data_IF_470727374811
#
_entry.id   IF_470727374811
#
_cell.length_a   1.000
_cell.length_b   1.000
_cell.length_c   1.000
_cell.angle_alpha   90.00
_cell.angle_beta   90.00
_cell.angle_gamma   90.00
#
_symmetry.space_group_name_H-M   'P 1'
#
loop_
_entity.id
_entity.type
_entity.pdbx_description
1 polymer ?
#
# COMPACT_ATOMS: atom_id res chain seq x y z
N UNK A 1 17.81 84.87 13.89
CA UNK A 1 18.77 84.95 13.37
C UNK A 1 19.62 84.25 12.62
N UNK A 2 19.94 84.01 11.25
CA UNK A 2 20.90 83.04 10.38
C UNK A 2 21.53 81.76 10.99
N UNK A 3 21.08 80.83 10.16
CA UNK A 3 22.11 79.74 9.10
C UNK A 3 23.07 79.20 9.72
N UNK A 4 23.05 77.72 9.30
CA UNK A 4 23.92 77.66 8.41
C UNK A 4 23.98 76.01 7.75
N UNK A 5 23.63 75.76 6.85
CA UNK A 5 23.70 74.36 5.63
C UNK A 5 24.78 73.30 6.22
N UNK A 6 23.90 72.13 5.84
CA UNK A 6 24.71 71.07 4.93
C UNK A 6 26.22 70.53 5.01
N UNK A 7 26.67 69.66 4.72
CA UNK A 7 26.18 67.97 5.19
C UNK A 7 27.37 67.48 5.18
N UNK A 8 27.71 66.37 5.53
CA UNK A 8 29.03 65.08 4.83
C UNK A 8 28.74 63.78 5.90
N UNK A 9 29.10 63.23 4.21
CA UNK A 9 28.72 61.74 3.69
C UNK A 9 30.41 60.92 4.68
N UNK A 10 30.49 59.92 5.47
CA UNK A 10 31.11 59.44 5.95
C UNK A 10 30.62 58.15 6.40
N UNK A 11 30.78 56.81 5.64
CA UNK A 11 30.80 55.74 5.96
C UNK A 11 31.11 54.67 5.18
N UNK A 12 32.60 54.92 4.61
CA UNK A 12 32.87 53.85 3.45
C UNK A 12 32.81 52.12 4.20
N UNK A 13 32.22 51.19 3.14
CA UNK A 13 33.06 50.05 3.16
C UNK A 13 34.00 49.32 4.40
N UNK A 14 32.87 48.31 5.14
CA UNK A 14 33.71 47.76 5.63
C UNK A 14 32.81 46.31 5.45
N UNK A 15 33.74 45.70 4.69
CA UNK A 15 33.64 44.43 4.56
C UNK A 15 33.13 42.91 4.67
N UNK A 16 32.60 42.90 3.26
CA UNK A 16 32.07 41.56 3.15
C UNK A 16 33.29 40.38 3.53
N UNK A 17 32.60 40.05 4.02
CA UNK A 17 33.02 38.16 4.63
C UNK A 17 31.91 37.75 6.03
N UNK A 18 30.89 37.07 5.15
CA UNK A 18 29.74 36.65 6.01
C UNK A 18 28.88 35.70 5.65
N UNK A 19 29.29 35.01 4.12
CA UNK A 19 28.31 33.66 3.97
C UNK A 19 29.20 32.75 3.71
N UNK A 20 29.56 32.19 4.63
CA UNK A 20 30.02 30.73 4.69
C UNK A 20 30.07 30.22 6.88
N UNK A 21 28.58 29.78 6.32
CA UNK A 21 28.58 28.93 7.90
C UNK A 21 27.02 28.28 7.28
N UNK A 22 26.38 28.31 6.11
CA UNK A 22 25.14 27.48 6.22
C UNK A 22 25.36 26.26 5.04
N UNK A 23 25.91 25.36 5.64
CA UNK A 23 25.98 24.07 4.62
C UNK A 23 26.91 22.87 5.06
N UNK A 24 27.23 23.36 6.59
CA UNK A 24 28.11 22.26 6.64
C UNK A 24 26.65 20.95 7.56
N UNK A 25 26.15 21.25 8.33
CA UNK A 25 25.56 20.51 8.93
C UNK A 25 24.22 20.12 8.24
N UNK A 26 23.94 20.45 6.74
CA UNK A 26 23.23 20.03 5.93
C UNK A 26 23.88 18.91 5.21
N UNK A 27 25.25 19.36 4.85
CA UNK A 27 25.91 18.25 4.36
C UNK A 27 25.91 17.05 5.27
N UNK A 28 26.42 17.59 6.17
CA UNK A 28 27.01 15.96 6.99
C UNK A 28 25.63 15.48 7.34
N UNK A 29 24.39 16.26 7.52
CA UNK A 29 23.02 15.16 7.60
C UNK A 29 22.54 14.36 6.37
N UNK A 30 23.19 15.02 5.47
CA UNK A 30 22.28 14.28 3.86
C UNK A 30 23.70 13.12 3.79
N UNK A 31 24.92 13.62 4.13
CA UNK A 31 26.14 12.70 4.04
C UNK A 31 25.82 10.92 5.04
N UNK A 32 25.01 11.39 5.98
CA UNK A 32 24.68 10.59 6.92
C UNK A 32 23.41 9.86 6.59
N UNK A 33 22.45 10.57 6.05
CA UNK A 33 21.24 9.46 5.37
C UNK A 33 21.67 8.66 4.29
N UNK A 34 22.45 8.72 3.31
CA UNK A 34 23.06 8.66 1.94
C UNK A 34 23.95 7.08 2.71
N UNK A 35 24.85 7.54 3.70
CA UNK A 35 25.59 5.95 4.56
C UNK A 35 24.14 5.20 4.94
N UNK A 36 23.47 5.45 5.67
CA UNK A 36 22.47 4.87 5.89
C UNK A 36 21.89 4.09 4.78
N UNK A 37 21.34 4.38 3.31
CA UNK A 37 21.06 3.92 2.32
C UNK A 37 21.69 3.18 1.54
N UNK A 38 23.38 3.11 1.73
CA UNK A 38 24.54 2.56 1.53
C UNK A 38 24.68 1.43 2.22
N UNK A 39 24.24 1.09 3.30
CA UNK A 39 24.58 0.02 4.32
C UNK A 39 22.85 -1.51 3.60
N UNK A 40 22.50 -0.32 2.67
CA UNK A 40 21.13 -1.66 2.00
C UNK A 40 19.66 -1.44 3.48
N UNK A 41 19.11 -2.11 3.09
CA UNK A 41 17.86 -2.49 3.67
C UNK A 41 18.31 -3.64 5.13
N UNK A 42 18.11 -3.23 6.39
CA UNK A 42 18.66 -4.25 7.15
C UNK A 42 17.49 -5.66 7.17
N UNK A 43 17.87 -6.62 6.28
CA UNK A 43 17.29 -7.45 6.36
C UNK A 43 17.62 -8.77 5.35
N UNK A 44 17.64 -9.86 4.61
CA UNK A 44 17.57 -10.83 3.69
C UNK A 44 16.28 -10.51 2.82
N UNK A 45 15.88 -9.90 1.73
CA UNK A 45 14.56 -9.97 0.36
C UNK A 45 13.92 -11.24 0.95
N UNK A 46 12.20 -11.23 1.32
CA UNK A 46 12.08 -12.40 1.46
C UNK A 46 10.44 -12.68 0.83
N UNK A 47 9.75 -13.60 0.57
CA UNK A 47 8.12 -13.74 -0.25
C UNK A 47 7.31 -13.59 0.65
N UNK A 48 6.82 -12.16 0.53
CA UNK A 48 5.57 -11.55 0.60
C UNK A 48 4.37 -12.98 1.13
N UNK A 49 4.48 -13.58 1.99
CA UNK A 49 3.58 -14.59 1.93
C UNK A 49 2.70 -13.65 3.47
N UNK A 50 1.01 -13.95 2.88
CA UNK A 50 0.06 -13.75 3.41
C UNK A 50 -0.86 -14.69 4.52
N UNK A 51 -1.69 -14.36 5.15
CA UNK A 51 -2.73 -15.61 5.64
C UNK A 51 -3.19 -16.08 4.21
N UNK A 52 -3.49 -15.47 3.17
CA UNK A 52 -4.27 -16.48 2.46
C UNK A 52 -3.81 -16.96 1.33
N UNK A 53 -2.45 -17.06 1.60
CA UNK A 53 -1.63 -17.82 0.66
C UNK A 53 -2.04 -19.65 0.58
N UNK A 54 -2.18 -20.03 1.43
CA UNK A 54 -3.34 -21.53 1.68
C UNK A 54 -4.27 -21.26 0.77
N UNK A 55 -4.99 -20.10 1.00
CA UNK A 55 -6.50 -20.09 0.36
C UNK A 55 -6.36 -19.95 -1.03
N UNK A 56 -5.60 -19.19 -1.49
CA UNK A 56 -5.26 -19.30 -2.67
C UNK A 56 -5.23 -20.54 -3.68
N UNK A 57 -3.94 -21.18 -3.05
CA UNK A 57 -3.79 -22.46 -3.68
C UNK A 57 -4.79 -24.01 -2.98
N UNK A 58 -5.55 -23.59 -2.08
CA UNK A 58 -6.51 -24.54 -1.61
C UNK A 58 -7.73 -24.27 -3.03
N UNK A 59 -7.86 -23.26 -3.68
CA UNK A 59 -8.65 -22.56 -4.80
C UNK A 59 -8.36 -23.31 -5.63
N UNK A 60 -6.73 -22.88 -6.72
CA UNK A 60 -6.47 -23.34 -7.36
C UNK A 60 -6.20 -25.49 -7.57
N UNK A 61 -6.31 -25.79 -6.30
CA UNK A 61 -6.70 -27.38 -6.75
C UNK A 61 -8.19 -27.90 -6.35
N UNK A 62 -9.04 -27.00 -5.86
CA UNK A 62 -10.90 -26.72 -5.77
C UNK A 62 -10.95 -26.85 -7.88
N UNK A 63 -10.60 -25.50 -8.15
CA UNK A 63 -11.04 -25.23 -9.81
C UNK A 63 -10.49 -26.88 -10.59
N UNK A 64 -9.14 -27.04 -10.17
CA UNK A 64 -8.72 -28.19 -11.04
C UNK A 64 -9.60 -29.22 -10.29
N UNK A 65 -10.12 -29.30 -9.57
CA UNK A 65 -10.58 -31.00 -9.03
C UNK A 65 -12.47 -30.55 -10.03
N UNK A 66 -12.54 -29.65 -9.95
CA UNK A 66 -14.12 -29.12 -10.99
C UNK A 66 -14.12 -29.26 -12.45
N UNK A 67 -12.57 -29.36 -12.97
CA UNK A 67 -12.59 -29.05 -13.89
C UNK A 67 -12.66 -27.34 -15.02
N UNK A 68 -12.48 -26.18 -13.75
CA UNK A 68 -12.93 -25.39 -14.33
C UNK A 68 -11.56 -25.00 -14.81
N UNK A 69 -11.80 -24.15 -15.96
CA UNK A 69 -10.18 -23.93 -16.88
C UNK A 69 -10.37 -23.00 -17.54
N UNK A 70 -9.69 -21.94 -18.16
CA UNK A 70 -9.38 -20.62 -19.38
C UNK A 70 -10.55 -20.26 -19.27
N UNK A 71 -11.70 -19.62 -18.43
CA UNK A 71 -12.31 -18.83 -18.07
C UNK A 71 -11.51 -17.14 -18.85
N UNK A 72 -12.08 -16.50 -19.86
CA UNK A 72 -11.65 -15.16 -19.84
C UNK A 72 -11.88 -14.04 -19.48
N UNK A 73 -11.06 -13.29 -18.07
CA UNK A 73 -11.62 -12.06 -17.61
C UNK A 73 -10.45 -11.60 -17.62
N UNK A 74 -10.88 -9.79 -17.68
CA UNK A 74 -10.28 -8.75 -17.37
C UNK A 74 -10.77 -8.10 -16.57
N UNK A 75 -9.48 -7.34 -16.02
CA UNK A 75 -9.22 -6.41 -15.01
C UNK A 75 -9.00 -4.61 -15.96
N UNK A 76 -9.37 -4.05 -14.94
CA UNK A 76 -9.23 -2.97 -15.05
C UNK A 76 -8.49 -2.12 -13.83
N UNK A 77 -8.26 -0.65 -13.97
CA UNK A 77 -7.45 -0.23 -12.71
C UNK A 77 -8.07 0.18 -11.80
N UNK A 78 -8.20 -0.53 -10.20
CA UNK A 78 -8.87 -0.80 -9.60
C UNK A 78 -8.20 0.76 -8.81
N UNK A 79 -9.18 1.63 -8.91
CA UNK A 79 -8.62 3.18 -7.80
C UNK A 79 -8.88 2.88 -6.50
N UNK A 80 -7.84 3.76 -5.88
CA UNK A 80 -8.22 4.19 -4.93
C UNK A 80 -9.10 5.75 -4.29
N UNK A 81 -9.90 5.40 -4.28
CA UNK A 81 -11.73 6.60 -4.25
C UNK A 81 -11.12 7.80 -2.91
N UNK A 82 -10.19 7.32 -1.90
CA UNK A 82 -9.89 7.72 -1.05
C UNK A 82 -8.80 8.56 -0.91
N UNK A 83 -8.31 8.11 -1.85
CA UNK A 83 -6.30 8.92 -2.23
C UNK A 83 -5.78 8.58 -1.26
N UNK A 84 -5.73 7.79 -0.09
CA UNK A 84 -5.18 8.18 0.94
C UNK A 84 -4.16 6.94 1.29
N UNK A 85 -4.81 5.73 0.34
CA UNK A 85 -3.65 4.26 0.79
C UNK A 85 -2.81 4.35 -0.63
N UNK A 86 -2.77 4.60 -2.02
CA UNK A 86 -1.75 4.68 -2.76
C UNK A 86 -1.81 3.77 -2.92
N UNK A 87 -1.99 2.48 -2.96
CA UNK A 87 -0.96 0.98 -3.49
C UNK A 87 -1.41 0.12 -4.81
N UNK A 88 -0.92 -0.08 -4.88
CA UNK A 88 -1.06 -1.34 -6.43
C UNK A 88 -1.89 -2.40 -6.41
N UNK A 89 -3.35 -1.80 -6.32
CA UNK A 89 -4.00 -3.00 -5.97
C UNK A 89 -4.64 -3.75 -7.33
N UNK A 90 -4.76 -2.79 -7.85
CA UNK A 90 -4.30 -3.94 -9.82
C UNK A 90 -3.60 -5.49 -9.51
N UNK A 91 -1.98 -4.99 -9.22
CA UNK A 91 -1.02 -5.82 -9.35
C UNK A 91 -0.76 -6.86 -8.21
N UNK A 92 -2.04 -6.74 -7.22
CA UNK A 92 -2.00 -7.22 -6.23
C UNK A 92 -2.88 -8.49 -6.36
N UNK A 93 -4.05 -8.26 -6.87
CA UNK A 93 -4.76 -8.71 -7.80
C UNK A 93 -4.45 -9.69 -8.35
N UNK A 94 -3.75 -9.27 -10.05
CA UNK A 94 -3.33 -10.05 -10.60
C UNK A 94 -2.51 -10.89 -10.58
N UNK A 95 -1.61 -10.72 -9.19
CA UNK A 95 -0.63 -11.59 -8.25
C UNK A 95 -1.76 -12.82 -7.42
N UNK A 96 -2.83 -12.56 -7.05
CA UNK A 96 -3.25 -13.44 -6.17
C UNK A 96 -4.13 -14.33 -7.14
N UNK A 97 -4.78 -13.61 -8.25
CA UNK A 97 -5.16 -14.53 -9.58
C UNK A 97 -4.17 -15.57 -9.88
N UNK A 98 -2.93 -15.04 -10.41
CA UNK A 98 -1.66 -15.37 -10.75
C UNK A 98 -1.24 -17.14 -9.86
N UNK A 99 -1.69 -16.71 -8.64
CA UNK A 99 -1.26 -17.75 -7.62
C UNK A 99 -2.43 -18.83 -7.07
N UNK A 100 -3.40 -18.46 -7.56
CA UNK A 100 -4.85 -19.28 -7.20
C UNK A 100 -4.94 -20.09 -8.60
N UNK A 101 -4.48 -19.73 -9.39
CA UNK A 101 -4.61 -20.27 -10.92
C UNK A 101 -3.90 -21.41 -11.47
N UNK A 102 -2.64 -21.12 -10.80
CA UNK A 102 -1.35 -21.66 -11.09
C UNK A 102 -1.19 -23.26 -11.80
N UNK A 103 -1.96 -24.20 -11.38
CA UNK A 103 -2.24 -25.42 -11.71
C UNK A 103 -3.60 -25.47 -12.89
N UNK A 104 -4.78 -25.19 -12.35
CA UNK A 104 -6.27 -25.51 -12.65
C UNK A 104 -6.37 -24.83 -13.91
N UNK A 105 -5.41 -23.47 -13.71
CA UNK A 105 -5.47 -22.49 -15.39
C UNK A 105 -7.21 -21.86 -15.63
N UNK A 106 -7.66 -21.82 -14.21
CA UNK A 106 -9.15 -21.41 -13.82
C UNK A 106 -9.46 -20.46 -14.57
N UNK A 107 -8.89 -19.05 -14.17
CA UNK A 107 -8.99 -18.23 -14.81
C UNK A 107 -7.68 -17.35 -15.82
N UNK A 108 -8.01 -17.24 -17.07
CA UNK A 108 -7.22 -16.23 -18.02
C UNK A 108 -7.10 -15.55 -17.78
N UNK A 109 -6.66 -14.57 -17.06
CA UNK A 109 -6.91 -12.72 -16.42
C UNK A 109 -5.89 -12.43 -17.85
N UNK A 110 -6.78 -11.47 -18.52
CA UNK A 110 -6.74 -10.32 -19.42
C UNK A 110 -6.07 -9.04 -18.83
N UNK A 111 -4.76 -8.33 -18.55
CA UNK A 111 -4.75 -7.05 -18.33
C UNK A 111 -4.65 -6.09 -19.38
N UNK A 112 -6.30 -5.01 -19.19
CA UNK A 112 -6.67 -4.32 -19.72
C UNK A 112 -6.60 -2.75 -19.00
N UNK A 113 -5.73 -1.88 -19.79
CA UNK A 113 -5.69 -0.41 -18.84
C UNK A 113 -4.76 0.52 -19.13
N UNK A 114 -4.85 1.39 -18.80
CA UNK A 114 -3.92 2.73 -19.58
C UNK A 114 -2.25 2.27 -20.41
N UNK A 115 -1.86 1.83 -19.34
CA UNK A 115 -0.38 0.50 -19.81
C UNK A 115 -0.46 -0.09 -20.93
N UNK A 116 -1.64 -0.97 -21.29
CA UNK A 116 -1.73 -1.58 -22.72
C UNK A 116 -1.64 -1.47 -23.82
N UNK A 117 -1.46 0.50 -23.56
CA UNK A 117 -2.51 1.34 -25.30
C UNK A 117 -0.68 1.10 -26.34
N UNK A 118 0.51 1.20 -25.26
CA UNK A 118 1.77 1.08 -26.39
C UNK A 118 1.96 -0.29 -27.08
N UNK A 119 1.65 -1.26 -26.06
CA UNK A 119 1.21 -2.69 -26.34
C UNK A 119 0.62 -3.00 -27.40
N UNK A 120 -0.77 -2.72 -27.44
CA UNK A 120 -1.74 -3.02 -28.61
C UNK A 120 -1.07 -2.31 -29.96
N UNK A 121 -0.79 -1.14 -29.89
CA UNK A 121 -0.49 -0.36 -31.06
C UNK A 121 0.90 -1.05 -31.45
N UNK A 122 1.83 -1.71 -30.71
CA UNK A 122 3.17 -2.53 -30.90
C UNK A 122 2.13 -3.90 -32.07
N UNK A 123 1.71 -4.67 -31.04
CA UNK A 123 0.65 -5.82 -31.77
C UNK A 123 0.02 -5.34 -33.09
N UNK A 124 -0.71 -4.56 -32.75
CA UNK A 124 -1.38 -4.42 -34.31
C UNK A 124 -0.34 -3.79 -35.43
N UNK A 125 0.63 -3.65 -35.22
CA UNK A 125 1.63 -2.70 -35.79
C UNK A 125 2.83 -3.84 -36.71
N UNK A 126 2.68 -4.88 -35.83
CA UNK A 126 3.05 -6.85 -35.97
C UNK A 126 2.43 -7.63 -36.79
N UNK A 127 1.28 -7.10 -36.98
CA UNK A 127 0.18 -8.06 -37.73
C UNK A 127 -0.20 -8.97 -36.99
N UNK A 128 0.19 -8.97 -35.90
CA UNK A 128 -0.48 -10.39 -35.09
C UNK A 128 -2.02 -9.81 -34.19
N UNK A 129 -2.81 -9.84 -35.08
CA UNK A 129 -3.69 -10.47 -34.07
C UNK A 129 -4.87 -10.86 -33.50
N UNK A 130 -4.14 -12.26 -33.25
CA UNK A 130 -4.28 -13.57 -32.65
C UNK A 130 -4.19 -12.70 -30.77
N UNK A 131 -3.84 -11.75 -30.69
CA UNK A 131 -3.80 -11.34 -29.14
C UNK A 131 -5.71 -11.12 -28.93
N UNK A 132 -6.17 -10.94 -29.54
CA UNK A 132 -7.62 -10.63 -29.48
C UNK A 132 -8.70 -11.90 -29.45
N UNK A 133 -8.13 -13.20 -29.86
CA UNK A 133 -8.92 -13.75 -30.38
C UNK A 133 -9.92 -14.65 -29.21
N UNK A 134 -9.29 -13.96 -28.13
CA UNK A 134 -10.14 -14.59 -27.00
C UNK A 134 -10.79 -13.41 -26.18
N UNK A 135 -12.15 -12.59 -26.28
CA UNK A 135 -12.78 -11.86 -26.37
C UNK A 135 -12.88 -12.12 -24.73
N UNK A 136 -12.64 -11.11 -23.63
CA UNK A 136 -12.71 -11.29 -22.24
C UNK A 136 -14.49 -11.66 -22.63
N UNK A 137 -15.15 -12.75 -21.46
CA UNK A 137 -16.34 -13.02 -21.17
C UNK A 137 -16.88 -12.40 -20.28
N UNK A 138 -15.87 -11.56 -18.80
CA UNK A 138 -16.29 -11.23 -17.44
C UNK A 138 -15.17 -9.97 -17.70
N UNK A 139 -15.66 -8.98 -16.79
CA UNK A 139 -14.58 -7.91 -16.43
C UNK A 139 -14.41 -7.68 -14.83
N UNK A 140 -13.40 -7.58 -14.19
CA UNK A 140 -13.74 -7.22 -12.83
C UNK A 140 -13.50 -5.43 -12.63
N UNK A 141 -14.28 -4.74 -11.85
CA UNK A 141 -13.96 -3.09 -11.45
C UNK A 141 -14.51 -3.36 -10.25
N UNK A 142 -13.27 -2.65 -9.41
CA UNK A 142 -13.37 -2.03 -7.97
C UNK A 142 -12.71 -0.82 -7.53
N UNK A 143 -12.91 -0.56 -6.39
CA UNK A 143 -12.15 0.77 -5.92
C UNK A 143 -12.02 0.02 -4.13
N UNK A 144 -10.87 0.45 -3.58
CA UNK A 144 -10.82 1.28 -2.17
C UNK A 144 -12.20 2.06 -2.19
N UNK A 145 -12.60 1.60 -1.39
CA UNK A 145 -14.43 2.26 -1.33
C UNK A 145 -14.35 3.09 0.44
N UNK A 146 -13.40 3.08 0.94
CA UNK A 146 -13.44 3.67 2.13
C UNK A 146 -12.02 3.44 3.05
N UNK A 147 -11.35 4.54 3.45
CA UNK A 147 -10.59 4.87 4.04
C UNK A 147 -10.66 5.95 5.36
N UNK A 148 -10.96 5.79 6.96
CA UNK A 148 -11.64 6.35 7.92
C UNK A 148 -9.96 6.25 8.70
N UNK A 149 -9.21 7.19 8.96
CA UNK A 149 -8.30 7.62 10.01
C UNK A 149 -8.69 7.77 11.32
N UNK A 150 -8.25 7.01 12.21
CA UNK A 150 -8.38 7.85 13.60
C UNK A 150 -10.13 7.26 14.00
N UNK A 151 -10.32 6.33 14.02
CA UNK A 151 -11.67 6.20 14.14
C UNK A 151 -11.61 6.00 15.82
N UNK A 152 -10.32 5.62 16.09
CA UNK A 152 -10.79 5.84 18.20
C UNK A 152 -9.05 5.99 17.94
N UNK A 153 -9.01 7.15 18.84
CA UNK A 153 -7.71 7.29 19.37
C UNK A 153 -7.53 7.33 20.95
N UNK A 154 -6.96 6.07 21.68
CA UNK A 154 -6.84 6.30 22.80
C UNK A 154 -5.40 7.31 23.21
N UNK A 155 -5.44 8.11 23.68
CA UNK A 155 -4.59 9.33 23.96
C UNK A 155 -3.82 8.74 25.48
N UNK A 156 -3.59 7.55 26.23
CA UNK A 156 -3.39 7.76 27.42
C UNK A 156 -2.01 8.49 27.73
N UNK A 157 -2.29 9.60 27.60
CA UNK A 157 -1.75 10.79 28.69
C UNK A 157 -1.56 11.00 29.61
N UNK A 158 -0.72 10.32 30.39
CA UNK A 158 -0.36 10.16 31.80
C UNK A 158 -0.01 11.72 32.60
N UNK A 159 -1.16 12.32 32.95
CA UNK A 159 -1.23 13.68 33.30
C UNK A 159 -0.42 14.43 34.63
N UNK A 160 0.79 14.54 34.49
CA UNK A 160 1.71 15.41 34.75
C UNK A 160 1.01 16.37 35.59
N UNK A 161 0.48 16.25 36.41
CA UNK A 161 0.16 16.94 37.39
C UNK A 161 1.62 17.73 38.11
N UNK A 162 1.74 19.21 38.21
CA UNK A 162 2.53 20.08 38.06
C UNK A 162 3.71 19.81 39.21
N UNK A 163 4.70 18.96 39.14
CA UNK A 163 5.77 19.35 39.94
C UNK A 163 7.00 20.59 39.31
N UNK A 164 7.17 21.72 40.38
CA UNK A 164 7.64 22.97 40.01
C UNK A 164 9.35 22.84 39.40
N UNK A 165 9.36 21.23 39.24
CA UNK A 165 11.12 21.15 39.08
C UNK A 165 10.94 19.78 37.94
N UNK A 166 11.12 20.31 36.54
CA UNK A 166 11.27 19.19 35.53
C UNK A 166 10.23 17.83 35.07
N UNK A 167 9.00 17.79 34.46
CA UNK A 167 8.66 16.61 34.12
C UNK A 167 9.08 15.98 32.97
N UNK A 168 9.19 14.77 33.00
CA UNK A 168 9.00 13.76 31.79
C UNK A 168 7.91 13.15 31.61
N UNK A 169 7.07 13.22 30.33
CA UNK A 169 5.75 13.08 29.61
C UNK A 169 5.98 11.73 28.81
N UNK A 170 5.75 10.07 28.93
CA UNK A 170 5.49 9.85 27.96
C UNK A 170 3.79 9.58 27.60
N UNK A 171 3.64 9.82 26.24
CA UNK A 171 2.39 9.52 25.63
C UNK A 171 2.54 8.75 24.63
N UNK A 172 1.21 7.26 24.92
CA UNK A 172 1.19 6.41 24.21
C UNK A 172 -0.18 6.38 23.31
N UNK A 173 -0.12 7.28 22.35
CA UNK A 173 -1.47 6.89 21.25
C UNK A 173 -1.65 5.73 20.41
N UNK A 174 -2.55 5.34 20.42
CA UNK A 174 -2.96 4.44 19.45
C UNK A 174 -4.01 4.60 18.43
N UNK A 175 -3.74 4.26 17.04
CA UNK A 175 -5.33 4.83 16.36
C UNK A 175 -5.39 4.17 15.72
N UNK A 176 -6.76 4.09 15.45
CA UNK A 176 -7.41 3.40 14.95
C UNK A 176 -7.82 3.57 13.16
N UNK A 177 -7.39 2.27 12.20
CA UNK A 177 -8.10 3.05 10.86
C UNK A 177 -8.64 2.09 10.59
N UNK A 178 -9.27 2.12 9.34
CA UNK A 178 -10.25 0.82 8.49
C UNK A 178 -10.18 1.26 7.08
N UNK A 179 -10.08 0.35 6.54
CA UNK A 179 -10.17 0.22 4.98
C UNK A 179 -10.91 -1.04 4.38
N UNK A 180 -11.38 -0.32 3.21
CA UNK A 180 -12.92 -0.72 2.38
C UNK A 180 -12.65 -1.43 1.02
N UNK A 181 -12.63 -2.52 0.33
CA UNK A 181 -12.26 -2.88 -0.91
C UNK A 181 -14.03 -3.59 -1.25
N UNK A 182 -13.92 -2.82 -2.41
CA UNK A 182 -15.11 -3.59 -3.05
C UNK A 182 -14.65 -4.32 -4.75
N UNK A 183 -15.31 -5.03 -4.97
CA UNK A 183 -15.07 -5.48 -6.41
C UNK A 183 -16.47 -6.25 -6.58
N UNK A 184 -16.87 -5.88 -8.16
CA UNK A 184 -17.56 -6.62 -8.93
C UNK A 184 -17.29 -6.64 -10.19
N UNK A 185 -18.38 -8.56 -10.20
CA UNK A 185 -18.14 -9.10 -12.07
C UNK A 185 -18.95 -7.98 -12.80
N UNK A 186 -18.69 -7.73 -13.77
CA UNK A 186 -19.50 -7.60 -15.07
C UNK A 186 -19.40 -8.49 -16.54
N UNK A 187 -20.60 -8.36 -17.04
CA UNK A 187 -20.64 -9.37 -18.51
C UNK A 187 -19.93 -8.39 -19.34
N UNK A 188 -19.12 -8.83 -19.98
CA UNK A 188 -18.91 -7.91 -21.20
C UNK A 188 -19.52 -7.52 -22.44
N UNK A 189 -20.65 -8.83 -22.52
CA UNK A 189 -21.53 -9.23 -23.90
C UNK A 189 -22.21 -7.76 -23.55
N UNK A 190 -22.76 -7.05 -22.18
CA UNK A 190 -24.17 -6.08 -21.99
C UNK A 190 -23.81 -5.19 -21.06
N UNK A 191 -22.08 -5.34 -20.61
CA UNK A 191 -22.07 -4.23 -19.71
C UNK A 191 -22.94 -4.44 -17.93
N UNK A 192 -23.47 -5.49 -17.93
CA UNK A 192 -24.69 -5.94 -16.75
C UNK A 192 -23.44 -6.33 -15.53
N UNK A 193 -24.33 -6.10 -14.41
CA UNK A 193 -23.56 -6.69 -13.51
C UNK A 193 -23.74 -8.23 -13.05
N UNK A 194 -23.16 -8.96 -13.46
CA UNK A 194 -22.89 -10.53 -13.03
C UNK A 194 -23.70 -10.63 -11.56
N UNK A 195 -25.01 -11.07 -11.40
CA UNK A 195 -25.80 -11.11 -9.73
C UNK A 195 -24.96 -11.97 -9.11
N UNK A 196 -24.98 -11.71 -7.74
CA UNK A 196 -24.18 -12.56 -6.87
C UNK A 196 -22.61 -13.04 -6.89
N UNK A 197 -22.12 -12.20 -7.92
CA UNK A 197 -20.46 -12.17 -8.36
C UNK A 197 -19.65 -10.94 -7.70
N UNK A 198 -19.82 -10.46 -6.45
CA UNK A 198 -19.46 -9.67 -5.89
C UNK A 198 -18.72 -9.86 -4.54
N UNK A 199 -17.43 -8.97 -4.44
CA UNK A 199 -16.88 -9.24 -3.08
C UNK A 199 -16.98 -7.26 -2.16
N UNK A 200 -17.44 -7.63 -0.95
CA UNK A 200 -17.46 -6.19 -0.05
C UNK A 200 -16.32 -6.55 1.04
N UNK A 201 -15.38 -6.30 1.35
CA UNK A 201 -14.26 -6.96 2.35
C UNK A 201 -13.80 -5.08 3.18
N UNK A 202 -13.63 -5.34 4.54
CA UNK A 202 -13.00 -4.09 5.14
C UNK A 202 -12.33 -4.83 6.68
N UNK A 203 -11.34 -3.89 6.34
CA UNK A 203 -9.82 -4.29 7.40
C UNK A 203 -10.04 -3.32 8.60
N UNK A 204 -9.67 -3.64 9.97
CA UNK A 204 -9.27 -2.57 10.83
C UNK A 204 -7.81 -2.79 10.98
N UNK A 205 -7.15 -1.38 10.83
CA UNK A 205 -5.54 -1.53 11.05
C UNK A 205 -5.23 -0.46 12.53
N UNK A 206 -4.80 -1.62 13.02
CA UNK A 206 -4.17 -0.61 14.60
C UNK A 206 -2.81 -0.10 14.29
N UNK A 207 -2.75 0.81 14.95
CA UNK A 207 -1.50 1.61 14.75
C UNK A 207 -1.24 2.19 16.08
N UNK A 208 -0.29 1.08 16.78
CA UNK A 208 0.43 1.94 18.25
C UNK A 208 1.59 2.90 18.02
N UNK A 209 1.65 4.20 18.05
CA UNK A 209 2.67 5.94 18.35
C UNK A 209 3.20 5.27 19.53
N UNK A 210 4.95 4.52 19.37
CA UNK A 210 5.39 5.02 20.44
C UNK A 210 6.26 6.26 20.31
N UNK A 211 6.39 7.20 20.67
CA UNK A 211 6.13 8.41 20.77
C UNK A 211 8.01 8.60 22.29
N UNK A 212 9.06 7.63 21.37
CA UNK A 212 10.16 7.75 22.18
C UNK A 212 11.37 8.72 21.88
N UNK A 213 11.28 9.88 21.41
CA UNK A 213 12.47 10.11 21.06
C UNK A 213 13.82 9.80 21.83
N UNK A 214 13.93 8.36 22.42
CA UNK A 214 15.24 8.30 23.31
C UNK A 214 15.95 7.11 22.95
N UNK A 215 16.94 7.51 22.07
CA UNK A 215 18.42 7.24 21.83
C UNK A 215 19.19 6.54 23.54
N UNK A 216 18.40 5.34 23.48
CA UNK A 216 18.85 4.96 25.09
C UNK A 216 18.81 3.17 24.78
N UNK A 217 20.12 2.45 23.90
CA UNK A 217 20.63 1.53 24.34
C UNK A 217 20.48 0.99 25.71
N UNK A 218 19.54 -0.24 25.71
CA UNK A 218 20.04 -0.32 26.52
C UNK A 218 19.88 -2.28 26.76
N UNK A 219 21.07 -2.96 27.03
CA UNK A 219 21.15 -4.36 27.20
C UNK A 219 20.74 -4.68 28.64
N UNK A 220 19.57 -5.58 28.52
CA UNK A 220 19.44 -7.07 28.82
C UNK A 220 18.40 -7.87 28.90
N UNK A 221 18.33 -9.19 28.20
CA UNK A 221 17.38 -9.96 28.79
C UNK A 221 16.18 -9.56 27.89
N UNK A 222 15.54 -10.69 26.98
CA UNK A 222 14.71 -11.48 26.18
C UNK A 222 15.09 -11.56 24.69
N UNK A 223 14.59 -12.22 24.03
CA UNK A 223 15.03 -12.45 22.17
C UNK A 223 13.27 -11.49 22.06
N UNK A 224 13.66 -10.04 21.71
CA UNK A 224 13.02 -9.28 20.99
C UNK A 224 13.23 -9.60 19.58
N UNK A 225 12.51 -9.87 19.15
CA UNK A 225 12.19 -9.76 17.37
C UNK A 225 11.84 -8.56 17.01
N UNK A 226 12.51 -7.46 17.07
CA UNK A 226 12.78 -6.24 16.75
C UNK A 226 11.87 -6.05 14.99
N UNK A 227 10.62 -6.56 15.20
CA UNK A 227 9.98 -5.93 14.00
C UNK A 227 9.75 -4.79 14.38
N UNK A 228 10.67 -3.63 13.09
CA UNK A 228 10.55 -2.52 13.30
C UNK A 228 9.28 -2.42 12.22
N UNK A 229 8.12 -2.75 12.62
CA UNK A 229 7.12 -2.63 11.17
C UNK A 229 6.63 -1.18 11.18
N UNK A 230 7.33 -0.39 10.13
CA UNK A 230 7.49 0.73 9.53
C UNK A 230 5.83 1.41 9.55
N UNK A 231 5.37 2.31 9.61
CA UNK A 231 3.85 2.71 9.67
C UNK A 231 2.85 2.75 8.58
N UNK A 232 3.47 2.44 7.50
CA UNK A 232 3.27 2.10 6.36
C UNK A 232 3.04 0.92 5.67
N UNK A 233 3.93 -0.47 6.12
CA UNK A 233 4.36 -1.73 5.68
C UNK A 233 2.76 -2.16 6.22
N UNK A 234 2.29 -1.88 7.47
CA UNK A 234 0.92 -2.64 8.36
C UNK A 234 0.08 -2.36 6.93
N UNK A 235 -0.07 -0.86 6.30
CA UNK A 235 -1.26 -0.76 5.59
C UNK A 235 -1.11 -1.66 4.03
N UNK A 236 -0.26 -1.60 3.82
CA UNK A 236 -0.16 -2.28 2.51
C UNK A 236 0.04 -3.75 2.44
N UNK A 237 0.30 -4.51 3.72
CA UNK A 237 -0.04 -5.63 3.86
C UNK A 237 -1.72 -6.06 3.87
N UNK A 238 -2.32 -4.90 5.06
CA UNK A 238 -4.16 -5.26 5.34
C UNK A 238 -4.46 -5.00 3.73
N UNK A 239 -4.61 -4.12 3.18
CA UNK A 239 -4.72 -3.96 1.93
C UNK A 239 -4.66 -5.54 0.87
N UNK A 240 -3.49 -6.22 0.78
CA UNK A 240 -3.14 -6.88 0.06
C UNK A 240 -3.74 -8.39 0.78
N UNK A 241 -4.07 -8.28 1.83
CA UNK A 241 -5.31 -9.27 2.61
C UNK A 241 -6.44 -9.70 2.23
N UNK A 242 -7.14 -8.11 1.83
CA UNK A 242 -8.13 -7.85 1.49
C UNK A 242 -8.50 -8.19 -0.14
N UNK A 243 -7.49 -7.98 -1.04
CA UNK A 243 -7.33 -8.44 -2.59
C UNK A 243 -7.42 -9.33 -2.42
N UNK A 244 -6.66 -10.17 -1.89
CA UNK A 244 -6.54 -11.73 -1.59
C UNK A 244 -8.11 -12.21 -1.10
N UNK A 245 -8.74 -11.76 0.00
CA UNK A 245 -9.62 -12.76 0.43
C UNK A 245 -10.74 -11.89 -0.92
N UNK A 246 -10.79 -10.93 -1.83
CA UNK A 246 -11.68 -10.81 -2.74
C UNK A 246 -11.73 -11.15 -3.88
N UNK A 247 -9.95 -11.88 -3.92
CA UNK A 247 -10.13 -12.67 -5.30
C UNK A 247 -10.81 -14.49 -5.13
N UNK A 248 -10.71 -14.99 -3.93
CA UNK A 248 -10.66 -15.77 -3.26
C UNK A 248 -12.23 -16.03 -4.12
N UNK A 249 -13.25 -15.32 -3.09
CA UNK A 249 -14.73 -15.00 -3.13
C UNK A 249 -15.22 -14.70 -4.53
N UNK A 250 -14.46 -13.40 -5.56
CA UNK A 250 -15.39 -13.05 -6.92
C UNK A 250 -14.85 -14.42 -7.75
N UNK A 251 -14.19 -14.97 -7.34
CA UNK A 251 -13.69 -16.37 -8.41
C UNK A 251 -14.05 -17.49 -7.59
N UNK A 252 -14.46 -17.36 -6.58
CA UNK A 252 -15.52 -18.79 -6.49
C UNK A 252 -16.61 -18.54 -6.54
N UNK A 253 -17.37 -17.45 -6.31
CA UNK A 253 -18.79 -16.85 -6.88
C UNK A 253 -18.51 -17.26 -7.97
N UNK A 254 -17.73 -17.03 -9.15
CA UNK A 254 -17.47 -17.01 -10.32
C UNK A 254 -18.14 -18.69 -11.20
N UNK A 255 -17.09 -18.83 -10.55
CA UNK A 255 -17.15 -20.51 -10.93
C UNK A 255 -17.83 -21.57 -10.26
N UNK A 256 -18.54 -21.05 -9.27
CA UNK A 256 -19.58 -22.00 -8.15
C UNK A 256 -19.04 -22.95 -7.49
N UNK A 257 -17.41 -22.79 -7.47
CA UNK A 257 -16.88 -23.64 -6.66
C UNK A 257 -17.25 -23.41 -5.08
N UNK A 258 -16.89 -24.15 -3.57
CA UNK A 258 -17.58 -24.29 -2.60
C UNK A 258 -16.09 -23.46 -1.95
N UNK A 259 -16.06 -22.60 -2.47
CA UNK A 259 -14.45 -21.54 -2.17
C UNK A 259 -14.21 -21.32 -0.53
N UNK A 260 -15.60 -21.16 0.55
CA UNK A 260 -15.64 -21.05 1.78
C UNK A 260 -14.79 -21.91 2.57
N UNK A 261 -14.54 -23.32 1.71
CA UNK A 261 -13.98 -23.99 2.60
C UNK A 261 -12.25 -23.89 2.82
N UNK A 262 -11.69 -23.12 1.76
CA UNK A 262 -10.53 -22.65 1.61
C UNK A 262 -10.30 -21.25 2.54
N UNK A 263 -11.36 -20.63 2.68
CA UNK A 263 -11.31 -19.01 3.67
C UNK A 263 -11.22 -19.97 5.13
N UNK A 264 -11.85 -21.02 5.75
CA UNK A 264 -11.82 -21.77 6.83
C UNK A 264 -11.02 -22.07 7.68
N UNK A 265 -9.52 -21.59 7.14
CA UNK A 265 -8.34 -22.35 7.77
C UNK A 265 -7.35 -21.22 8.59
#
# INVERSE_FOLDING_TARGET
MKNIKNPLIMACVAIMCGCASVDSKLEDKLESEFAEIKNGPNGAPYKNVTSFSDSLGCMDRLMLARNVRDIPVMVEDIDDKTEAVKTGVRDMLVSAISEMTYKSHGIKLILYGKDSGNLISFLKAANNNKVYEAMPLYDIQGSISQFDKGVTSVDASIGLFARRDGGLGAARGSSLSVVALDLNMISTKDMSIVPGVSSKNSVAIFQRGDSLDADASINKFGVYFDINLNRNEGQAQAVRSLVELAAVEIVGKLTQVPYEQCLKN
#
